data_IF_042277284575
#
_entry.id   IF_042277284575
#
_cell.length_a   1.000
_cell.length_b   1.000
_cell.length_c   1.000
_cell.angle_alpha   90.00
_cell.angle_beta   90.00
_cell.angle_gamma   90.00
#
_symmetry.space_group_name_H-M   'P 1'
#
loop_
_entity.id
_entity.type
_entity.pdbx_description
1 polymer ?
#
# COMPACT_ATOMS: atom_id res chain seq x y z
N UNK A 1 -2.63 -11.49 -6.18
CA UNK A 1 -1.92 -10.93 -5.34
C UNK A 1 -0.80 -12.03 -4.84
N UNK A 2 0.29 -11.98 -4.52
CA UNK A 2 1.49 -13.04 -4.24
C UNK A 2 2.64 -12.28 -3.71
N UNK A 3 2.99 -12.81 -2.76
CA UNK A 3 4.94 -12.29 -2.37
C UNK A 3 5.27 -13.74 -2.72
N UNK A 4 6.56 -13.88 -3.45
CA UNK A 4 7.52 -14.53 -3.75
C UNK A 4 9.17 -14.20 -3.13
N UNK A 5 9.57 -15.36 -2.21
CA UNK A 5 10.66 -14.53 -1.11
C UNK A 5 11.94 -15.98 -1.87
N UNK A 6 13.12 -14.98 -2.09
CA UNK A 6 13.96 -15.85 -2.38
C UNK A 6 14.65 -16.81 -1.90
N UNK A 7 15.08 -18.30 -1.75
CA UNK A 7 15.06 -19.22 -1.17
C UNK A 7 15.94 -19.14 -0.11
N UNK A 8 17.21 -18.01 -0.63
CA UNK A 8 18.58 -17.91 0.46
C UNK A 8 18.14 -16.63 1.09
N UNK A 9 16.70 -16.15 1.43
CA UNK A 9 16.26 -15.06 2.08
C UNK A 9 15.81 -15.79 3.46
N UNK A 10 16.82 -15.55 4.97
CA UNK A 10 16.22 -16.55 5.90
C UNK A 10 14.73 -15.53 6.32
N UNK A 11 13.62 -16.34 5.61
CA UNK A 11 12.61 -15.96 6.37
C UNK A 11 11.76 -16.85 7.71
N UNK A 12 11.22 -16.28 8.30
CA UNK A 12 9.98 -17.38 9.29
C UNK A 12 9.20 -16.80 9.12
N UNK A 13 8.24 -17.69 8.65
CA UNK A 13 6.57 -16.42 8.53
C UNK A 13 5.85 -16.83 10.14
N UNK A 14 5.31 -15.50 10.35
CA UNK A 14 4.68 -15.29 11.63
C UNK A 14 3.62 -15.19 11.81
N UNK A 15 2.75 -14.77 10.54
CA UNK A 15 1.51 -14.51 10.18
C UNK A 15 1.28 -13.84 8.98
N UNK A 16 -0.11 -14.63 8.28
CA UNK A 16 -0.31 -14.53 7.04
C UNK A 16 -1.79 -14.34 7.48
N UNK A 17 -2.39 -13.40 6.78
CA UNK A 17 -4.16 -12.74 6.12
C UNK A 17 -4.02 -12.35 4.53
N UNK A 18 -5.27 -13.09 3.95
CA UNK A 18 -5.12 -13.35 2.81
C UNK A 18 -6.22 -12.73 2.91
N UNK A 19 -6.84 -11.67 1.84
CA UNK A 19 -8.21 -11.22 1.19
C UNK A 19 -8.86 -12.41 0.29
N UNK A 20 -10.30 -12.14 -0.15
CA UNK A 20 -10.82 -13.99 -0.12
C UNK A 20 -11.52 -13.33 -1.55
N UNK A 21 -11.26 -12.06 -1.92
CA UNK A 21 -10.92 -11.47 -3.28
C UNK A 21 -9.47 -11.12 -3.44
N UNK A 22 -8.52 -11.79 -3.33
CA UNK A 22 -7.66 -11.75 -3.73
C UNK A 22 -6.46 -10.48 -4.00
N UNK A 23 -7.50 -9.33 -3.45
CA UNK A 23 -6.83 -7.91 -3.64
C UNK A 23 -5.72 -7.51 -2.71
N UNK A 24 -5.26 -8.43 -1.81
CA UNK A 24 -4.05 -8.20 -0.67
C UNK A 24 -3.89 -9.39 0.02
N UNK A 25 -2.31 -9.30 0.23
CA UNK A 25 -1.80 -10.24 1.40
C UNK A 25 -0.63 -9.58 2.31
N UNK A 26 -1.07 -9.72 3.36
CA UNK A 26 -0.83 -9.19 4.99
C UNK A 26 0.34 -10.41 5.39
N UNK A 27 1.46 -10.18 5.02
CA UNK A 27 2.82 -11.42 5.68
C UNK A 27 3.71 -10.74 6.73
N UNK A 28 3.48 -11.02 7.94
CA UNK A 28 4.67 -10.90 8.85
C UNK A 28 5.43 -11.75 9.15
N UNK A 29 6.82 -11.83 9.39
CA UNK A 29 7.26 -12.59 9.95
C UNK A 29 8.94 -11.85 10.10
N UNK A 30 9.82 -12.62 10.05
CA UNK A 30 11.34 -12.78 10.77
C UNK A 30 12.38 -12.59 9.22
N UNK A 31 12.51 -11.21 8.84
CA UNK A 31 13.63 -11.46 7.19
C UNK A 31 15.16 -10.98 7.70
N UNK A 32 16.00 -11.93 8.58
CA UNK A 32 17.34 -11.93 8.68
C UNK A 32 17.69 -11.29 9.85
N UNK A 33 16.41 -12.47 10.99
CA UNK A 33 16.38 -11.30 12.09
C UNK A 33 15.88 -10.05 12.55
N UNK A 34 15.34 -9.63 11.56
CA UNK A 34 14.39 -8.36 12.03
C UNK A 34 12.94 -8.61 11.36
N UNK A 35 12.14 -7.77 12.05
CA UNK A 35 10.47 -8.28 12.24
C UNK A 35 9.99 -7.31 10.87
N UNK A 36 9.37 -7.55 10.05
CA UNK A 36 8.74 -7.00 8.80
C UNK A 36 7.29 -7.27 9.05
N UNK A 37 6.36 -6.26 8.62
CA UNK A 37 5.17 -7.03 7.70
C UNK A 37 5.15 -6.33 6.28
N UNK A 38 4.99 -7.13 5.42
CA UNK A 38 5.15 -7.38 3.91
C UNK A 38 3.39 -6.87 3.59
N UNK A 39 3.21 -6.51 2.80
CA UNK A 39 2.00 -6.16 2.04
C UNK A 39 2.06 -5.93 0.64
N UNK A 40 1.49 -6.61 0.22
CA UNK A 40 1.33 -6.83 -1.04
C UNK A 40 -0.43 -6.34 -1.27
N UNK A 41 -0.72 -5.77 -2.43
CA UNK A 41 -2.11 -4.99 -2.79
C UNK A 41 -2.40 -4.96 -4.40
N UNK A 42 -3.56 -5.45 -4.29
CA UNK A 42 -4.04 -4.59 -5.77
C UNK A 42 -5.41 -3.66 -5.49
N UNK A 43 -5.39 -2.11 -5.52
CA UNK A 43 -6.29 -1.46 -5.74
C UNK A 43 -7.43 -1.47 -6.33
N UNK A 44 -8.53 -0.73 -5.75
CA UNK A 44 -9.35 -1.12 -7.26
C UNK A 44 -9.33 0.58 -7.98
N UNK A 45 -10.36 0.32 -9.24
CA UNK A 45 -9.80 1.42 -9.77
C UNK A 45 -11.15 2.42 -9.45
N UNK A 46 -11.70 2.51 -8.38
CA UNK A 46 -13.07 3.60 -8.19
C UNK A 46 -12.50 2.74 -6.32
N UNK A 47 -12.80 4.33 -5.51
CA UNK A 47 -13.01 3.97 -3.73
C UNK A 47 -11.72 3.61 -3.55
N UNK A 48 -10.55 4.07 -3.72
CA UNK A 48 -9.54 3.74 -3.14
C UNK A 48 -9.28 4.05 -1.75
N UNK A 49 -10.00 5.09 -1.60
CA UNK A 49 -9.78 6.15 0.15
C UNK A 49 -10.39 5.46 0.96
N UNK A 50 -11.75 4.39 0.10
CA UNK A 50 -12.46 3.61 1.47
C UNK A 50 -11.53 2.29 1.13
N UNK A 51 -11.02 1.75 0.24
CA UNK A 51 -10.04 0.37 0.44
C UNK A 51 -8.81 0.95 1.12
N UNK A 52 -8.15 1.59 0.99
CA UNK A 52 -6.67 2.02 2.23
C UNK A 52 -7.28 2.06 3.53
N UNK A 53 -8.79 2.85 3.60
CA UNK A 53 -8.77 2.80 4.84
C UNK A 53 -9.24 1.63 5.55
N UNK A 54 -9.84 0.46 5.44
CA UNK A 54 -9.97 -0.74 5.61
C UNK A 54 -8.86 -1.66 5.28
N UNK A 55 -7.87 -1.11 4.62
CA UNK A 55 -5.99 -2.16 4.77
C UNK A 55 -5.25 -1.80 5.49
N UNK A 56 -5.49 -0.56 6.10
CA UNK A 56 -4.46 0.06 7.17
C UNK A 56 -5.45 -1.03 8.35
N UNK A 57 -6.77 -0.51 8.74
CA UNK A 57 -7.74 -1.33 9.95
C UNK A 57 -6.44 -2.30 9.85
N UNK A 58 -6.80 -3.03 8.84
CA UNK A 58 -6.36 -4.56 8.81
C UNK A 58 -4.90 -4.80 9.41
N UNK A 59 -4.17 -3.72 8.52
CA UNK A 59 -2.75 -3.38 8.68
C UNK A 59 -2.64 -3.60 10.39
N UNK A 60 -3.13 -2.52 10.92
CA UNK A 60 -2.80 -2.04 12.40
C UNK A 60 -3.14 -2.99 13.63
N UNK A 61 -3.84 -3.79 13.06
CA UNK A 61 -4.68 -5.39 13.71
C UNK A 61 -3.40 -6.58 13.91
N UNK A 62 -2.88 -6.33 12.79
CA UNK A 62 -1.68 -7.46 12.28
C UNK A 62 0.10 -7.55 12.41
N UNK A 63 0.14 -6.14 12.17
CA UNK A 63 1.50 -5.31 12.05
C UNK A 63 2.15 -5.62 13.12
N UNK A 64 3.57 -6.17 12.66
CA UNK A 64 5.15 -6.53 13.74
C UNK A 64 5.77 -6.13 12.87
N UNK A 65 6.82 -5.45 13.48
CA UNK A 65 8.29 -4.54 13.22
C UNK A 65 7.32 -3.51 11.75
N UNK A 66 8.83 -3.06 10.84
CA UNK A 66 8.47 -2.20 10.11
C UNK A 66 7.53 -2.91 9.04
N UNK A 67 6.91 -1.60 8.69
CA UNK A 67 5.99 -2.08 7.44
C UNK A 67 6.35 -1.64 6.14
N UNK A 68 6.29 -2.38 5.09
CA UNK A 68 6.63 -2.34 3.43
C UNK A 68 5.14 -2.74 3.11
N UNK A 69 4.38 -1.69 2.47
CA UNK A 69 3.02 -1.71 1.34
C UNK A 69 3.96 -1.45 0.15
N UNK A 70 3.44 -2.46 -0.34
CA UNK A 70 4.07 -2.67 -2.45
C UNK A 70 2.04 -3.11 -2.99
N UNK A 71 2.26 -2.97 -4.70
CA UNK A 71 1.60 -3.24 -4.93
C UNK A 71 0.99 -2.16 -6.34
N UNK A 72 -0.12 -2.44 -6.90
CA UNK A 72 -0.72 -1.67 -7.85
C UNK A 72 -1.67 -0.82 -6.86
N UNK A 73 -1.76 0.42 -6.77
CA UNK A 73 -2.39 1.43 -5.95
C UNK A 73 -3.71 1.79 -6.78
N UNK A 74 -3.61 1.96 -8.24
CA UNK A 74 -5.09 2.21 -9.18
C UNK A 74 -4.79 3.72 -8.67
N UNK A 75 -3.84 4.53 -7.95
CA UNK A 75 -4.11 5.86 -8.11
C UNK A 75 -2.95 7.03 -7.91
N UNK A 76 -3.40 7.88 -8.23
CA UNK A 76 -1.88 9.05 -8.32
C UNK A 76 -1.98 9.66 -7.07
N UNK A 77 -0.33 10.07 -6.57
CA UNK A 77 -0.26 10.53 -5.30
C UNK A 77 0.90 11.86 -5.73
N UNK A 78 1.27 11.95 -6.65
CA UNK A 78 1.75 13.39 -7.32
C UNK A 78 1.24 13.38 -8.78
N UNK A 79 0.33 14.82 -9.31
CA UNK A 79 -0.07 14.39 -10.58
C UNK A 79 0.71 15.10 -11.50
N UNK A 80 1.91 15.59 -11.18
CA UNK A 80 2.74 16.59 -11.71
C UNK A 80 4.06 15.26 -12.22
N UNK A 81 4.56 14.45 -11.60
CA UNK A 81 5.71 13.15 -11.22
C UNK A 81 4.79 12.04 -11.86
N UNK A 82 3.48 11.57 -11.46
CA UNK A 82 3.23 10.04 -11.82
C UNK A 82 1.93 10.11 -13.26
N UNK A 83 1.94 11.05 -13.82
CA UNK A 83 1.05 11.41 -15.18
C UNK A 83 2.05 12.32 -16.06
N UNK A 84 1.37 11.62 -17.42
CA UNK A 84 1.69 12.76 -18.59
C UNK A 84 0.73 13.10 -19.00
N UNK A 85 -0.06 12.83 -18.43
CA UNK A 85 -1.88 13.14 -18.94
C UNK A 85 -3.12 13.85 -17.65
N UNK A 86 -2.05 15.00 -17.36
CA UNK A 86 -3.22 16.26 -16.70
C UNK A 86 -4.06 16.61 -16.93
N UNK A 87 -4.95 16.49 -16.15
CA UNK A 87 -6.39 17.03 -17.09
C UNK A 87 -6.33 19.02 -16.36
N UNK A 88 -7.03 19.47 -17.52
CA UNK A 88 -7.06 20.88 -16.82
C UNK A 88 -8.32 21.15 -16.15
N UNK A 89 -8.68 22.23 -15.23
CA UNK A 89 -10.11 22.96 -15.36
C UNK A 89 -10.65 21.96 -13.60
N UNK A 90 -11.71 21.81 -13.66
CA UNK A 90 -12.45 21.11 -12.27
C UNK A 90 -11.77 19.60 -12.21
N UNK A 91 -11.71 18.81 -13.07
CA UNK A 91 -11.20 17.67 -13.34
C UNK A 91 -9.50 17.61 -12.64
N UNK A 92 -8.71 18.56 -13.04
CA UNK A 92 -7.19 18.74 -12.16
C UNK A 92 -7.91 19.24 -10.58
N UNK A 93 -8.35 19.65 -10.06
CA UNK A 93 -9.00 20.40 -8.95
C UNK A 93 -9.15 18.91 -8.04
N UNK A 94 -10.37 18.23 -9.30
CA UNK A 94 -10.68 16.89 -7.84
C UNK A 94 -9.68 15.81 -7.67
N UNK A 95 -9.05 15.77 -8.66
CA UNK A 95 -7.26 14.97 -8.98
C UNK A 95 -6.92 14.95 -7.73
N UNK A 96 -6.21 16.68 -8.39
CA UNK A 96 -5.18 17.04 -7.06
C UNK A 96 -5.95 17.18 -5.20
N UNK A 97 -7.37 17.07 -5.19
CA UNK A 97 -7.51 17.13 -3.96
C UNK A 97 -7.71 15.48 -3.41
N UNK A 98 -8.05 14.61 -4.67
CA UNK A 98 -7.68 13.51 -3.59
C UNK A 98 -6.68 12.60 -3.58
N UNK A 99 -5.33 13.23 -4.29
CA UNK A 99 -4.23 12.56 -4.41
C UNK A 99 -3.77 13.23 -2.93
N UNK A 100 -4.23 14.54 -2.54
CA UNK A 100 -3.85 15.31 -1.35
C UNK A 100 -4.46 14.38 0.14
N UNK A 101 -5.56 14.13 -0.38
CA UNK A 101 -6.57 13.00 0.70
C UNK A 101 -5.71 11.81 0.78
N UNK A 102 -5.10 11.28 0.22
CA UNK A 102 -4.22 10.14 -0.01
C UNK A 102 -3.57 9.78 0.64
N UNK A 103 -2.55 11.23 -0.07
CA UNK A 103 -1.14 11.31 1.16
C UNK A 103 -1.59 11.85 2.30
N UNK A 104 -2.56 12.59 2.88
CA UNK A 104 -2.73 12.86 3.79
C UNK A 104 -2.52 11.44 4.88
N UNK A 105 -3.34 10.49 4.68
CA UNK A 105 -3.62 9.52 4.90
C UNK A 105 -2.86 7.92 5.06
N UNK A 106 -2.14 8.15 3.74
CA UNK A 106 -0.57 7.94 4.12
C UNK A 106 0.35 8.23 4.93
N UNK A 107 0.59 9.00 5.48
CA UNK A 107 1.01 9.72 6.34
C UNK A 107 0.80 9.91 7.88
N UNK A 108 -0.44 9.89 7.80
CA UNK A 108 -1.02 9.56 9.14
C UNK A 108 -0.68 8.15 9.42
N UNK A 109 -0.24 7.25 8.97
CA UNK A 109 0.15 5.91 9.09
C UNK A 109 1.48 5.70 9.22
N UNK A 110 2.29 6.61 9.32
CA UNK A 110 4.07 7.24 8.51
C UNK A 110 4.17 6.18 7.51
N UNK A 111 3.81 6.42 6.43
CA UNK A 111 3.54 5.54 4.96
C UNK A 111 4.19 6.58 4.62
N UNK A 112 5.26 6.75 3.32
CA UNK A 112 6.26 7.52 2.57
C UNK A 112 6.32 6.74 1.67
N UNK A 113 6.90 7.50 0.55
CA UNK A 113 6.51 6.87 -0.89
C UNK A 113 8.52 6.67 -1.10
N UNK A 114 8.60 5.02 -1.47
CA UNK A 114 9.85 5.02 -1.80
C UNK A 114 10.37 5.37 -2.47
N UNK A 115 9.84 5.81 -3.49
CA UNK A 115 10.49 6.60 -5.13
C UNK A 115 10.71 7.94 -4.49
N UNK A 116 10.33 8.17 -3.59
CA UNK A 116 10.43 10.09 -3.48
C UNK A 116 11.47 9.92 -2.34
#
# INVERSE_FOLDING_TARGET
TSILIHKDVAFIEQGKLVDPQGRFIILTGLFNNAQYTLVSTYFPNTGAEVFLRRLMQKIEQHKLGGLILCGDFNFITSPEEDTTAVPQGVRRRQMVSTCKQLNAKLTLHNLYDSWR
#
